data_IF_189638907873
#
_entry.id   IF_189638907873
#
_cell.length_a   1.000
_cell.length_b   1.000
_cell.length_c   1.000
_cell.angle_alpha   90.00
_cell.angle_beta   90.00
_cell.angle_gamma   90.00
#
_symmetry.space_group_name_H-M   'P 1'
#
loop_
_entity.id
_entity.type
_entity.pdbx_description
1 polymer ?
#
# COMPACT_ATOMS: atom_id res chain seq x y z
N UNK A 1 -15.96 -15.06 3.16
CA UNK A 1 -14.55 -15.35 2.40
C UNK A 1 -13.79 -16.81 3.03
N UNK A 2 -13.92 -17.86 2.86
CA UNK A 2 -12.58 -18.53 3.39
C UNK A 2 -11.56 -18.19 4.15
N UNK A 3 -10.88 -18.72 4.59
CA UNK A 3 -9.38 -18.47 5.30
C UNK A 3 -8.53 -18.34 4.35
N UNK A 4 -8.49 -19.18 3.38
CA UNK A 4 -7.87 -18.92 2.16
C UNK A 4 -7.88 -17.84 1.12
N UNK A 5 -9.19 -17.98 0.86
CA UNK A 5 -9.53 -16.70 0.07
C UNK A 5 -8.86 -14.90 0.65
N UNK A 6 -8.91 -15.21 2.32
CA UNK A 6 -9.21 -13.88 2.67
C UNK A 6 -7.31 -13.60 2.79
N UNK A 7 -6.39 -14.73 2.88
CA UNK A 7 -4.55 -14.99 2.98
C UNK A 7 -4.74 -14.05 1.67
N UNK A 8 -5.20 -14.95 0.28
CA UNK A 8 -4.94 -14.12 -1.01
C UNK A 8 -5.48 -12.91 -1.16
N UNK A 9 -6.52 -12.27 -0.57
CA UNK A 9 -6.72 -10.70 -0.73
C UNK A 9 -5.77 -10.30 0.01
N UNK A 10 -5.20 -10.54 1.31
CA UNK A 10 -3.99 -10.03 2.06
C UNK A 10 -3.15 -9.70 0.86
N UNK A 11 -2.54 -10.62 0.48
CA UNK A 11 -1.65 -10.86 -0.87
C UNK A 11 -1.59 -9.69 -1.57
N UNK A 12 -3.00 -9.95 -2.43
CA UNK A 12 -3.55 -8.72 -3.49
C UNK A 12 -3.23 -7.71 -3.13
N UNK A 13 -3.88 -7.39 -1.87
CA UNK A 13 -3.31 -5.77 -1.51
C UNK A 13 -1.99 -5.37 -0.93
N UNK A 14 -0.95 -6.23 -0.48
CA UNK A 14 0.29 -5.83 -0.29
C UNK A 14 0.97 -6.07 -2.04
N UNK A 15 0.37 -6.28 -2.62
CA UNK A 15 1.24 -6.68 -4.17
C UNK A 15 1.14 -5.36 -4.75
N UNK A 16 -0.79 -4.87 -4.69
CA UNK A 16 -0.96 -3.60 -5.15
C UNK A 16 -0.03 -2.24 -4.91
N UNK A 17 -0.06 -2.18 -3.90
CA UNK A 17 0.34 -1.33 -2.37
C UNK A 17 1.66 -1.21 -2.94
N UNK A 18 2.29 -2.35 -2.60
CA UNK A 18 3.85 -2.40 -3.42
C UNK A 18 4.32 -1.97 -4.98
N UNK A 19 3.79 -2.41 -5.78
CA UNK A 19 3.83 -1.56 -7.05
C UNK A 19 3.40 -0.52 -7.41
N UNK A 20 2.25 0.24 -6.55
CA UNK A 20 2.45 1.76 -6.24
C UNK A 20 3.45 2.48 -5.98
N UNK A 21 4.01 2.03 -4.60
CA UNK A 21 5.07 2.38 -3.90
C UNK A 21 6.20 2.60 -4.93
N UNK A 22 6.36 1.67 -5.55
CA UNK A 22 7.53 1.53 -6.18
C UNK A 22 7.37 2.74 -7.84
N UNK A 23 6.67 3.02 -8.21
CA UNK A 23 5.86 3.74 -8.99
C UNK A 23 6.04 4.97 -8.51
N UNK A 24 5.66 5.30 -7.55
CA UNK A 24 6.06 6.77 -6.92
C UNK A 24 7.34 7.22 -6.69
N UNK A 25 8.55 6.17 -6.23
CA UNK A 25 9.93 5.66 -6.40
C UNK A 25 10.37 6.28 -7.11
N UNK A 26 10.17 5.22 -8.25
CA UNK A 26 10.71 5.47 -9.29
C UNK A 26 10.68 7.26 -10.06
N UNK A 27 8.91 7.58 -10.09
CA UNK A 27 9.07 8.97 -10.68
C UNK A 27 9.83 10.04 -9.49
N UNK A 28 9.14 10.07 -8.25
CA UNK A 28 9.40 11.24 -7.33
C UNK A 28 11.05 11.19 -6.78
N UNK A 29 11.19 10.12 -6.88
CA UNK A 29 12.88 9.91 -6.06
C UNK A 29 13.90 9.86 -6.97
N UNK A 30 13.70 9.32 -8.54
CA UNK A 30 14.43 9.22 -9.53
C UNK A 30 15.38 7.88 -9.32
N UNK A 31 14.80 7.45 -8.45
CA UNK A 31 15.74 6.10 -8.95
C UNK A 31 15.53 5.14 -9.91
N UNK A 32 16.20 4.20 -10.46
CA UNK A 32 16.68 3.68 -11.43
C UNK A 32 15.00 2.36 -11.82
N UNK A 33 14.44 2.36 -12.55
CA UNK A 33 13.89 0.67 -12.91
C UNK A 33 14.36 -0.05 -12.30
N UNK A 34 14.00 -1.04 -11.74
CA UNK A 34 14.56 -2.43 -11.59
C UNK A 34 15.75 -2.08 -10.23
N UNK A 35 15.37 -1.23 -9.52
CA UNK A 35 16.32 -1.18 -7.98
C UNK A 35 15.65 -0.91 -7.03
N UNK A 36 16.36 -1.33 -5.89
CA UNK A 36 15.35 -1.61 -4.45
C UNK A 36 14.75 -0.17 -4.40
N UNK A 37 13.95 -0.08 -3.81
CA UNK A 37 13.42 1.11 -3.31
C UNK A 37 14.07 1.99 -2.46
N UNK A 38 14.12 3.09 -2.44
CA UNK A 38 14.85 3.84 -1.72
C UNK A 38 14.42 3.94 -0.10
N UNK A 39 15.30 4.15 0.71
CA UNK A 39 15.02 3.76 2.40
C UNK A 39 13.58 4.39 2.83
N UNK A 40 13.10 5.61 2.94
CA UNK A 40 12.08 5.96 2.78
C UNK A 40 10.69 5.21 2.01
N UNK A 41 11.00 4.80 0.55
CA UNK A 41 9.48 4.06 -0.02
C UNK A 41 9.53 2.81 0.77
N UNK A 42 10.44 2.22 0.88
CA UNK A 42 10.88 0.81 1.68
C UNK A 42 9.90 0.62 3.27
N UNK A 43 10.08 1.75 3.91
CA UNK A 43 10.00 1.74 5.22
C UNK A 43 8.06 1.92 5.09
N UNK A 44 7.89 2.55 4.18
CA UNK A 44 6.04 2.78 3.70
C UNK A 44 5.79 1.84 3.66
N UNK A 45 6.41 0.90 2.51
CA UNK A 45 6.06 0.03 2.31
C UNK A 45 6.11 -1.12 3.26
N UNK A 46 6.96 -1.54 4.21
CA UNK A 46 7.05 -2.26 5.11
C UNK A 46 5.69 -1.93 6.50
N UNK A 47 5.41 -0.75 6.56
CA UNK A 47 4.31 -0.13 7.27
C UNK A 47 3.04 -0.68 7.00
N UNK A 48 3.17 0.18 5.11
CA UNK A 48 1.46 -0.64 4.77
C UNK A 48 1.01 -2.35 4.92
N UNK A 49 2.20 -2.91 4.30
CA UNK A 49 2.04 -4.82 4.71
C UNK A 49 1.67 -4.79 6.12
N UNK A 50 2.51 -4.36 7.50
CA UNK A 50 2.18 -4.43 8.49
C UNK A 50 0.36 -4.04 8.85
N UNK A 51 -0.27 -3.09 8.01
CA UNK A 51 -1.18 -2.72 8.46
C UNK A 51 -2.27 -3.85 7.67
N UNK A 52 -2.08 -3.87 6.50
CA UNK A 52 -2.70 -5.16 5.42
C UNK A 52 -3.33 -6.51 6.79
N UNK A 53 -1.81 -7.13 7.17
CA UNK A 53 -1.59 -8.12 7.93
C UNK A 53 -2.51 -8.26 9.22
N UNK A 54 -2.69 -6.85 9.73
CA UNK A 54 -3.13 -6.74 11.08
C UNK A 54 -4.32 -5.89 10.76
N UNK A 55 -5.22 -5.61 9.37
CA UNK A 55 -6.51 -5.57 9.10
C UNK A 55 -7.77 -6.25 9.24
N UNK A 56 -8.34 -6.06 10.57
CA UNK A 56 -9.81 -6.63 11.22
C UNK A 56 -11.16 -6.84 10.29
N UNK A 57 -10.49 -5.73 9.49
CA UNK A 57 -11.93 -5.31 8.38
C UNK A 57 -11.30 -5.85 6.79
N UNK A 58 -10.50 -7.04 6.58
CA UNK A 58 -10.04 -7.31 5.53
C UNK A 58 -11.41 -8.62 4.13
N UNK A 59 -12.09 -8.51 5.12
CA UNK A 59 -13.25 -9.21 4.15
C UNK A 59 -14.13 -8.78 3.43
N UNK A 60 -14.41 -7.32 4.47
CA UNK A 60 -15.19 -6.61 4.08
C UNK A 60 -15.05 -5.34 3.24
N UNK A 61 -14.07 -4.70 3.64
CA UNK A 61 -13.02 -3.53 3.03
C UNK A 61 -12.71 -3.49 1.44
N UNK A 62 -13.41 -2.93 0.51
CA UNK A 62 -12.75 -2.95 -0.44
C UNK A 62 -11.57 -2.05 -0.93
N UNK A 63 -11.21 -0.92 -0.28
CA UNK A 63 -10.34 0.20 -0.16
C UNK A 63 -9.86 0.67 1.39
N UNK A 64 -8.53 0.58 1.13
CA UNK A 64 -8.43 1.65 2.80
C UNK A 64 -9.01 2.85 2.85
N UNK A 65 -9.21 3.45 1.71
CA UNK A 65 -10.19 4.81 1.53
C UNK A 65 -11.37 4.86 2.29
N UNK A 66 -12.01 3.63 2.26
CA UNK A 66 -13.09 3.73 2.88
C UNK A 66 -13.14 2.50 3.86
N UNK A 67 -11.56 2.53 5.15
CA UNK A 67 -11.71 1.98 6.39
C UNK A 67 -12.99 2.50 7.19
N UNK A 68 -13.26 2.00 7.93
CA UNK A 68 -14.14 2.76 9.22
C UNK A 68 -13.08 3.34 10.30
N UNK A 69 -11.63 2.35 10.64
CA UNK A 69 -10.99 3.19 11.92
C UNK A 69 -10.06 3.30 10.96
N UNK A 70 -9.50 4.48 11.95
CA UNK A 70 -8.02 4.96 11.29
C UNK A 70 -6.64 4.22 11.63
N UNK A 71 -6.47 3.47 10.75
CA UNK A 71 -5.09 2.80 11.02
C UNK A 71 -3.59 3.00 10.81
N UNK A 72 -3.73 4.25 10.01
CA UNK A 72 -2.77 4.70 9.77
C UNK A 72 -2.50 6.31 10.44
N UNK A 73 -1.33 6.26 10.90
CA UNK A 73 -0.66 7.58 11.60
C UNK A 73 -1.01 8.37 10.34
N UNK A 74 -1.02 9.64 11.34
CA UNK A 74 -1.31 10.85 10.41
C UNK A 74 -0.21 11.30 9.46
N UNK A 75 1.25 10.89 9.67
CA UNK A 75 2.17 11.48 8.86
C UNK A 75 2.45 10.39 7.63
N UNK A 76 2.02 8.54 7.96
CA UNK A 76 2.15 7.78 6.94
C UNK A 76 0.80 7.63 6.19
N UNK A 77 -0.04 8.01 6.75
CA UNK A 77 -1.13 8.65 5.66
C UNK A 77 -0.86 9.59 4.26
N UNK A 78 -0.47 10.46 5.09
CA UNK A 78 -0.08 11.73 4.45
C UNK A 78 0.53 11.25 3.06
N UNK A 79 2.02 10.10 3.82
CA UNK A 79 2.72 9.44 2.44
C UNK A 79 2.05 8.28 1.68
N UNK A 80 1.12 7.92 1.97
CA UNK A 80 0.18 6.79 1.31
C UNK A 80 -1.01 7.40 0.40
N UNK A 81 -1.16 8.71 1.12
CA UNK A 81 -2.03 9.67 -0.11
C UNK A 81 -1.30 10.52 -1.55
N UNK A 82 -0.31 10.18 -0.91
CA UNK A 82 0.42 11.26 -2.19
C UNK A 82 1.22 9.87 -3.04
N UNK A 83 1.29 8.54 -2.98
CA UNK A 83 1.54 7.78 -3.52
C UNK A 83 0.50 7.73 -4.34
N UNK A 84 -0.64 7.46 -3.60
CA UNK A 84 -2.08 6.84 -4.40
C UNK A 84 -2.33 8.23 -5.27
N UNK A 85 -2.29 9.53 -4.99
CA UNK A 85 -2.25 10.45 -5.97
C UNK A 85 -1.50 10.19 -7.39
N UNK A 86 -0.12 9.66 -7.16
CA UNK A 86 0.65 9.56 -8.01
C UNK A 86 0.65 8.46 -9.10
N UNK A 87 0.45 7.09 -8.40
CA UNK A 87 0.47 6.42 -8.75
C UNK A 87 -1.43 5.38 -9.16
N UNK A 88 -2.49 5.76 -8.68
CA UNK A 88 -3.76 5.55 -8.57
C UNK A 88 -4.19 6.14 -9.98
N UNK A 89 -4.14 6.68 -10.14
CA UNK A 89 -4.87 7.30 -12.10
C UNK A 89 -4.05 6.31 -12.96
N UNK A 90 -3.10 5.53 -13.07
CA UNK A 90 -2.48 4.86 -13.91
C UNK A 90 -2.46 3.58 -14.20
N UNK A 91 -2.82 2.79 -12.62
CA UNK A 91 -2.92 1.66 -12.15
C UNK A 91 -4.45 1.20 -11.81
N UNK A 92 -4.83 1.58 -11.29
CA UNK A 92 -6.47 1.23 -11.19
C UNK A 92 -7.11 2.29 -12.28
#
# INVERSE_FOLDING_TARGET
MTPEEIAQKRQKEKDLISLMIRFYCEKCHRTKAHEPLCDECAELEKYAHTRVDRCPHIETKTFCSKCKSHCYSKEMRARVQEVMRTAGPRLL
#
